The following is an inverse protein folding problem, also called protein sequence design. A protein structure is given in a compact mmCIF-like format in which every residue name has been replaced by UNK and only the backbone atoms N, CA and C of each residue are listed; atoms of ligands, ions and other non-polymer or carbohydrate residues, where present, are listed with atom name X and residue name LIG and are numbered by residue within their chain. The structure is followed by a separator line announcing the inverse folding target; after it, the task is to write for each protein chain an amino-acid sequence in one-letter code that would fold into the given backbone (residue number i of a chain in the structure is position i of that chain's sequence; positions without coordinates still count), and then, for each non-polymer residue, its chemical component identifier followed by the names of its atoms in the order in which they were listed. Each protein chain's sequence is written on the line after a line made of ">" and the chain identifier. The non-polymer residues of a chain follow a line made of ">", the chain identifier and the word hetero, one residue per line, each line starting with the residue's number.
data_IF_821892807200
#
_entry.id   IF_821892807200
#
_cell.length_a   1.000
_cell.length_b   1.000
_cell.length_c   1.000
_cell.angle_alpha   90.00
_cell.angle_beta   90.00
_cell.angle_gamma   90.00
#
_symmetry.space_group_name_H-M   'P 1'
#
loop_
_entity.id
_entity.type
_entity.pdbx_description
1 polymer ?
#
# COMPACT_ATOMS: atom_id res chain seq x y z
N UNK A 1 1.02 8.15 8.62
CA UNK A 1 -0.57 8.02 7.17
C UNK A 1 0.17 6.46 6.48
N UNK A 2 -0.72 5.43 6.62
CA UNK A 2 -0.49 4.31 5.93
C UNK A 2 0.00 3.01 6.64
N UNK A 3 -0.65 1.78 6.31
CA UNK A 3 -0.06 0.89 7.81
C UNK A 3 1.24 -0.43 6.91
N UNK A 4 2.16 -0.11 7.68
CA UNK A 4 3.32 -0.67 6.90
C UNK A 4 3.45 -2.28 6.35
N UNK A 5 3.87 -2.55 5.50
CA UNK A 5 3.67 -3.90 4.64
C UNK A 5 4.86 -4.63 5.44
N UNK A 6 4.58 -5.69 5.97
CA UNK A 6 5.24 -6.25 6.99
C UNK A 6 6.65 -6.80 6.09
N UNK A 7 6.23 -7.85 4.67
CA UNK A 7 7.25 -8.53 3.59
C UNK A 7 7.84 -7.41 3.12
N UNK A 8 7.79 -5.93 3.32
CA UNK A 8 8.59 -5.32 2.37
C UNK A 8 10.11 -5.65 2.19
N UNK A 9 10.66 -5.55 1.51
CA UNK A 9 12.48 -6.02 1.33
C UNK A 9 12.97 -4.83 2.13
N UNK A 10 12.51 -3.66 2.18
CA UNK A 10 13.06 -2.18 3.20
C UNK A 10 11.70 -2.17 4.32
N UNK A 11 12.65 -1.89 5.13
CA UNK A 11 11.14 -2.08 6.58
C UNK A 11 10.85 -0.33 6.49
N UNK A 12 9.28 -0.22 6.54
CA UNK A 12 8.46 1.25 6.05
C UNK A 12 8.62 1.61 4.76
N UNK A 13 9.24 1.19 3.76
CA UNK A 13 9.42 1.21 2.48
C UNK A 13 8.08 1.51 1.92
N UNK A 14 7.03 0.54 2.14
CA UNK A 14 5.82 0.03 1.09
C UNK A 14 4.61 0.34 2.68
N UNK A 15 3.75 0.80 1.94
CA UNK A 15 2.28 1.05 3.00
C UNK A 15 1.40 0.63 2.40
N UNK A 16 0.08 0.50 2.72
CA UNK A 16 -1.40 -0.14 2.68
C UNK A 16 -1.95 1.55 2.95
N UNK A 17 -2.82 2.12 2.28
CA UNK A 17 -3.95 2.95 2.83
C UNK A 17 -5.01 2.45 2.40
N UNK A 18 -6.08 2.51 3.37
CA UNK A 18 -7.21 1.83 3.20
C UNK A 18 -8.23 3.53 2.85
N UNK A 19 -8.80 3.43 1.80
CA UNK A 19 -9.93 4.39 1.49
C UNK A 19 -10.89 4.00 0.72
N UNK A 20 -12.31 3.83 1.93
CA UNK A 20 -13.67 3.43 1.48
C UNK A 20 -13.42 2.11 1.34
N UNK A 21 -13.73 1.06 0.30
CA UNK A 21 -13.63 0.04 -0.10
C UNK A 21 -12.20 -0.25 -0.61
N UNK A 22 -11.42 0.83 -0.82
CA UNK A 22 -10.31 0.54 -2.26
C UNK A 22 -8.94 0.22 -0.64
N UNK A 23 -8.14 -0.42 -1.19
CA UNK A 23 -6.99 -0.48 -0.82
C UNK A 23 -5.80 -0.08 -1.68
N UNK A 24 -4.57 0.60 -1.33
CA UNK A 24 -3.68 1.40 -1.61
C UNK A 24 -2.49 1.32 -1.75
N UNK A 25 -1.49 0.32 -2.16
CA UNK A 25 -0.46 0.03 -1.89
C UNK A 25 0.58 1.33 -2.54
N UNK A 26 1.40 1.82 -1.79
CA UNK A 26 2.35 3.00 -2.44
C UNK A 26 3.95 2.67 -1.58
N UNK A 27 4.97 2.79 -2.35
CA UNK A 27 6.07 3.24 -1.70
C UNK A 27 6.51 4.62 -1.60
N UNK A 28 7.09 4.90 -0.42
CA UNK A 28 7.52 5.85 0.20
C UNK A 28 9.31 6.58 -0.03
N UNK A 29 9.66 7.52 -1.03
CA UNK A 29 10.98 7.51 -1.75
C UNK A 29 11.20 9.49 -0.54
N UNK A 30 12.55 9.74 -0.87
CA UNK A 30 12.49 11.18 0.33
C UNK A 30 11.61 11.84 -0.74
N UNK A 31 11.52 12.08 -2.09
CA UNK A 31 10.98 13.23 -2.73
C UNK A 31 9.62 12.78 -3.14
N UNK A 32 9.02 11.34 -3.10
CA UNK A 32 8.03 11.12 -4.06
C UNK A 32 7.51 9.86 -3.04
N UNK A 33 6.10 9.49 -3.35
CA UNK A 33 5.25 8.90 -3.17
C UNK A 33 4.73 7.95 -4.74
N UNK A 34 5.35 6.74 -4.69
CA UNK A 34 4.82 5.79 -5.97
C UNK A 34 3.42 4.74 -6.02
N UNK A 35 2.49 5.21 -6.07
CA UNK A 35 1.45 4.26 -6.23
C UNK A 35 1.91 2.96 -7.12
N UNK A 36 2.06 1.29 -6.19
CA UNK A 36 2.39 0.05 -7.05
C UNK A 36 1.07 -0.76 -6.98
N UNK A 37 -0.33 -0.15 -6.81
CA UNK A 37 -1.22 -1.13 -6.85
C UNK A 37 -2.35 -0.22 -6.08
N UNK A 38 -3.94 -0.53 -7.02
CA UNK A 38 -4.74 -0.27 -6.15
C UNK A 38 -5.70 -1.34 -6.68
N UNK A 39 -6.79 -1.33 -5.73
CA UNK A 39 -7.65 -2.74 -6.13
C UNK A 39 -8.81 -2.43 -4.62
N UNK A 40 -10.00 -3.07 -5.34
CA UNK A 40 -10.92 -3.24 -4.30
C UNK A 40 -10.95 -4.64 -3.19
N UNK A 41 -11.37 -4.02 -2.33
CA UNK A 41 -10.93 -5.22 -0.84
C UNK A 41 -11.31 -6.18 -0.90
N UNK A 42 -12.97 -6.49 -1.35
CA UNK A 42 -13.10 -7.83 -1.79
C UNK A 42 -12.20 -8.48 -3.07
N UNK A 43 -11.39 -7.99 -3.70
CA UNK A 43 -10.57 -8.93 -4.97
C UNK A 43 -9.88 -9.62 -4.28
N UNK A 44 -9.31 -9.87 -3.31
CA UNK A 44 -8.74 -11.18 -2.73
C UNK A 44 -9.83 -12.34 -1.68
N UNK A 45 -11.11 -12.27 -1.77
CA UNK A 45 -11.77 -13.35 -1.30
C UNK A 45 -12.06 -14.42 -2.34
N UNK A 46 -11.61 -14.17 -3.26
CA UNK A 46 -11.66 -15.94 -4.43
C UNK A 46 -11.03 -16.96 -3.75
#
# INVERSE_FOLDING_TARGET
>A
MGTPVEMAPVPDSVRDLVFGKYVIRYSVHASAIIILRVWHGLEGER
#
